data_IF_326152804030
#
_entry.id   IF_326152804030
#
_cell.length_a   1.000
_cell.length_b   1.000
_cell.length_c   1.000
_cell.angle_alpha   90.00
_cell.angle_beta   90.00
_cell.angle_gamma   90.00
#
_symmetry.space_group_name_H-M   'P 1'
#
loop_
_entity.id
_entity.type
_entity.pdbx_description
1 polymer ?
#
# COMPACT_ATOMS: atom_id res chain seq x y z
N UNK A 1 1.84 -3.14 13.48
CA UNK A 1 0.84 -3.82 12.81
C UNK A 1 1.57 -5.13 13.48
N UNK A 2 2.72 -5.32 13.18
CA UNK A 2 3.54 -6.74 14.25
C UNK A 2 3.38 -6.78 15.29
N UNK A 3 3.58 -6.25 16.22
CA UNK A 3 3.25 -5.99 17.96
C UNK A 3 1.97 -6.04 18.02
N UNK A 4 0.96 -5.55 17.49
CA UNK A 4 -0.44 -5.34 17.80
C UNK A 4 -1.03 -6.51 16.93
N UNK A 5 -0.85 -7.62 16.14
CA UNK A 5 -0.76 -9.24 15.66
C UNK A 5 -0.24 -9.85 16.69
N UNK A 6 1.09 -9.85 17.26
CA UNK A 6 1.47 -10.62 18.66
C UNK A 6 0.78 -10.38 19.89
N UNK A 7 -0.23 -9.64 20.15
CA UNK A 7 -0.54 -9.14 21.72
C UNK A 7 -1.80 -10.08 21.46
N UNK A 8 -2.40 -10.14 19.92
CA UNK A 8 -3.77 -10.53 20.04
C UNK A 8 -3.97 -12.48 19.95
N UNK A 9 -2.38 -12.98 19.37
CA UNK A 9 -2.44 -14.13 19.52
C UNK A 9 -1.59 -14.60 20.45
N UNK A 10 -1.52 -13.75 21.26
CA UNK A 10 -1.13 -14.14 22.97
C UNK A 10 -2.50 -14.13 23.80
N UNK A 11 -3.11 -13.11 23.43
CA UNK A 11 -4.27 -13.16 24.21
C UNK A 11 -5.25 -14.62 23.97
N UNK A 12 -5.48 -14.84 22.64
CA UNK A 12 -6.09 -15.76 21.99
C UNK A 12 -5.48 -17.48 22.55
N UNK A 13 -4.38 -17.13 22.73
CA UNK A 13 -3.64 -18.59 23.21
C UNK A 13 -3.83 -18.26 24.94
N UNK A 14 -3.86 -17.89 25.50
CA UNK A 14 -3.94 -17.54 27.12
C UNK A 14 -5.80 -18.11 27.49
N UNK A 15 -6.59 -17.53 26.33
CA UNK A 15 -7.99 -17.92 26.44
C UNK A 15 -8.29 -19.26 26.00
N UNK A 16 -7.22 -20.17 25.00
CA UNK A 16 -7.14 -21.33 24.78
C UNK A 16 -6.79 -22.34 25.41
N UNK A 17 -5.80 -21.89 26.33
CA UNK A 17 -5.11 -22.48 27.64
C UNK A 17 -6.32 -22.34 28.78
N UNK A 18 -7.24 -21.75 28.80
CA UNK A 18 -7.66 -21.12 29.97
C UNK A 18 -9.58 -22.31 29.48
N UNK A 19 -9.71 -22.94 28.60
CA UNK A 19 -10.30 -23.86 27.87
C UNK A 19 -10.73 -24.68 28.44
N UNK A 20 -12.12 -25.46 29.46
CA UNK A 20 -12.01 -26.39 30.03
C UNK A 20 -12.06 -26.45 31.71
N UNK A 21 -11.73 -24.90 32.17
CA UNK A 21 -11.14 -24.60 33.69
C UNK A 21 -12.59 -23.96 34.08
N UNK A 22 -12.74 -24.12 35.30
CA UNK A 22 -13.76 -23.57 36.38
C UNK A 22 -14.12 -22.24 35.94
N UNK A 23 -13.07 -21.47 35.48
CA UNK A 23 -13.58 -19.89 35.24
C UNK A 23 -13.90 -19.61 33.63
N UNK A 24 -14.15 -20.31 33.08
CA UNK A 24 -14.74 -20.82 31.78
C UNK A 24 -15.97 -20.16 31.68
N UNK A 25 -16.04 -19.13 30.76
CA UNK A 25 -17.67 -18.73 30.57
C UNK A 25 -18.04 -18.18 29.30
N UNK A 26 -19.11 -17.77 29.31
CA UNK A 26 -19.53 -17.63 28.26
C UNK A 26 -19.03 -16.39 27.52
N UNK A 27 -18.99 -15.53 28.35
CA UNK A 27 -17.98 -14.09 28.20
C UNK A 27 -16.60 -14.25 27.37
N UNK A 28 -16.27 -14.76 28.18
CA UNK A 28 -14.42 -15.58 27.26
C UNK A 28 -14.79 -15.89 26.28
N UNK A 29 -15.52 -17.19 26.01
CA UNK A 29 -16.05 -17.42 24.51
C UNK A 29 -16.37 -16.63 23.82
N UNK A 30 -16.95 -15.60 24.05
CA UNK A 30 -17.41 -14.64 22.88
C UNK A 30 -16.16 -13.44 22.50
N UNK A 31 -15.24 -13.65 23.66
CA UNK A 31 -13.95 -12.74 23.63
C UNK A 31 -13.15 -13.00 22.75
N UNK A 32 -12.83 -14.85 22.61
CA UNK A 32 -12.05 -15.50 22.26
C UNK A 32 -12.77 -15.30 20.61
N UNK A 33 -14.14 -15.49 20.15
CA UNK A 33 -14.76 -15.37 19.05
C UNK A 33 -14.50 -14.26 18.67
N UNK A 34 -14.10 -13.02 19.08
CA UNK A 34 -14.35 -11.86 18.89
C UNK A 34 -12.59 -11.40 18.14
N UNK A 35 -12.09 -11.83 18.91
CA UNK A 35 -10.53 -11.84 18.87
C UNK A 35 -9.98 -12.69 17.80
N UNK A 36 -10.29 -14.13 17.53
CA UNK A 36 -10.22 -14.69 16.39
C UNK A 36 -10.53 -14.12 15.28
N UNK A 37 -11.75 -13.38 15.21
CA UNK A 37 -11.93 -12.35 13.74
C UNK A 37 -11.17 -11.84 13.47
N UNK A 38 -10.70 -11.01 14.32
CA UNK A 38 -9.73 -9.50 14.27
C UNK A 38 -8.17 -10.03 13.80
N UNK A 39 -7.88 -11.59 14.35
CA UNK A 39 -6.80 -12.18 13.68
C UNK A 39 -7.01 -12.48 11.85
N UNK A 40 -8.21 -12.87 11.90
CA UNK A 40 -8.69 -13.55 10.55
C UNK A 40 -8.41 -12.14 9.23
N UNK A 41 -8.86 -11.10 10.21
CA UNK A 41 -8.64 -9.66 9.15
C UNK A 41 -7.77 -9.40 8.57
N UNK A 42 -6.58 -9.30 10.01
CA UNK A 42 -4.97 -8.81 9.88
C UNK A 42 -4.64 -9.89 9.01
N UNK A 43 -4.77 -10.96 8.73
CA UNK A 43 -4.00 -12.16 8.37
C UNK A 43 -4.64 -11.89 6.81
N UNK A 44 -5.86 -11.33 6.58
CA UNK A 44 -6.53 -11.31 5.10
C UNK A 44 -5.72 -10.40 4.79
N UNK A 45 -5.98 -9.39 5.35
CA UNK A 45 -5.21 -7.81 4.81
C UNK A 45 -3.74 -7.93 4.45
N UNK A 46 -3.05 -8.52 5.53
CA UNK A 46 -1.48 -8.92 4.99
C UNK A 46 -1.26 -10.18 4.18
N UNK A 47 -2.08 -11.06 3.58
CA UNK A 47 -2.40 -11.95 2.33
C UNK A 47 -2.38 -10.87 1.12
N UNK A 48 -3.26 -9.96 1.12
CA UNK A 48 -3.96 -9.68 -0.01
C UNK A 48 -2.97 -8.30 -0.49
N UNK A 49 -2.11 -7.35 0.95
CA UNK A 49 -1.09 -6.79 0.57
C UNK A 49 0.49 -7.72 -0.01
N UNK A 50 0.77 -8.99 0.54
CA UNK A 50 1.69 -9.82 -0.47
C UNK A 50 1.24 -9.96 -1.68
N UNK A 51 -0.02 -10.56 -1.59
CA UNK A 51 -0.48 -10.96 -3.06
C UNK A 51 0.03 -9.44 -4.18
N UNK A 52 -0.52 -8.36 -4.03
CA UNK A 52 -0.36 -7.42 -4.48
C UNK A 52 1.36 -7.20 -4.99
N UNK A 53 2.04 -6.99 -3.71
CA UNK A 53 3.45 -6.39 -3.75
C UNK A 53 4.08 -7.30 -4.41
N UNK A 54 3.74 -9.01 -4.58
CA UNK A 54 4.38 -9.97 -5.14
C UNK A 54 4.55 -10.26 -6.70
N UNK A 55 3.12 -9.47 -6.98
CA UNK A 55 2.62 -9.38 -8.47
C UNK A 55 2.65 -10.88 -9.06
N UNK A 56 2.07 -11.62 -7.89
CA UNK A 56 1.84 -13.39 -8.14
C UNK A 56 0.40 -13.83 -9.39
N UNK A 57 -0.30 -13.26 -10.34
CA UNK A 57 -0.72 -13.57 -11.41
C UNK A 57 -0.56 -14.90 -12.15
N UNK A 58 0.86 -14.89 -12.01
CA UNK A 58 1.43 -16.04 -12.87
C UNK A 58 1.39 -17.46 -12.41
N UNK A 59 0.04 -17.77 -12.93
CA UNK A 59 0.23 -19.29 -12.80
C UNK A 59 0.13 -20.70 -11.66
N UNK A 60 -0.57 -20.87 -10.92
CA UNK A 60 -1.38 -21.73 -10.86
C UNK A 60 -0.89 -22.98 -10.08
N UNK A 61 0.05 -23.04 -9.41
CA UNK A 61 0.93 -23.89 -8.41
C UNK A 61 0.92 -23.18 -7.45
N UNK A 62 0.79 -22.10 -6.35
CA UNK A 62 1.89 -21.24 -5.51
C UNK A 62 1.06 -21.34 -4.15
N UNK A 63 0.49 -21.84 -3.46
CA UNK A 63 -0.42 -22.13 -2.71
C UNK A 63 0.19 -22.71 -1.70
N UNK A 64 1.15 -22.96 -1.45
CA UNK A 64 2.63 -23.09 -0.60
C UNK A 64 3.29 -22.06 -0.24
N UNK A 65 3.73 -21.44 1.15
CA UNK A 65 4.71 -20.74 1.50
C UNK A 65 5.89 -21.08 1.23
N UNK A 66 5.96 -21.90 -0.44
CA UNK A 66 7.43 -22.42 -0.52
C UNK A 66 8.96 -21.27 -0.04
N UNK A 67 9.64 -22.14 0.08
CA UNK A 67 10.96 -21.60 -0.02
C UNK A 67 11.71 -20.94 -1.53
N UNK A 68 11.01 -21.26 -2.33
CA UNK A 68 11.09 -20.46 -3.38
C UNK A 68 10.36 -18.94 -3.72
N UNK A 69 8.78 -18.78 -2.76
CA UNK A 69 8.34 -17.98 -3.35
C UNK A 69 9.63 -16.94 -2.62
N UNK A 70 9.64 -17.32 -0.82
CA UNK A 70 10.97 -16.22 0.02
C UNK A 70 12.20 -15.94 -0.86
N UNK A 71 12.54 -16.65 -1.13
CA UNK A 71 13.49 -16.53 -2.33
C UNK A 71 13.97 -15.59 -3.31
N UNK A 72 12.60 -15.64 -4.36
CA UNK A 72 12.49 -14.54 -5.27
C UNK A 72 11.46 -13.36 -4.54
N UNK A 73 11.16 -13.59 -3.24
CA UNK A 73 10.91 -11.87 -3.06
C UNK A 73 12.19 -11.50 -2.50
N UNK A 74 13.13 -12.18 -1.57
CA UNK A 74 14.48 -11.48 -0.88
C UNK A 74 15.32 -11.32 -2.01
N UNK A 75 15.47 -11.85 -3.43
CA UNK A 75 16.08 -11.90 -4.44
C UNK A 75 15.83 -10.27 -5.43
N UNK A 76 14.39 -10.09 -5.31
CA UNK A 76 13.98 -8.63 -5.44
C UNK A 76 14.09 -7.92 -4.57
N UNK A 77 13.76 -8.18 -3.18
CA UNK A 77 14.30 -6.97 -2.10
C UNK A 77 15.58 -6.54 -2.48
N UNK A 78 16.42 -7.53 -2.72
CA UNK A 78 18.09 -6.99 -2.56
C UNK A 78 18.30 -6.64 -3.73
N UNK A 79 17.58 -6.64 -5.28
CA UNK A 79 17.77 -6.18 -6.93
C UNK A 79 17.05 -5.00 -6.71
N UNK A 80 16.30 -4.61 -6.09
CA UNK A 80 15.56 -3.08 -6.24
C UNK A 80 15.82 -2.37 -4.51
N UNK A 81 16.31 -2.93 -3.21
CA UNK A 81 17.32 -2.32 -2.05
C UNK A 81 18.74 -1.08 -2.88
N UNK A 82 18.47 0.14 -2.62
CA UNK A 82 19.23 1.30 -2.46
C UNK A 82 19.97 0.97 -1.28
N UNK A 83 21.26 0.86 -1.38
CA UNK A 83 22.74 0.53 -0.30
C UNK A 83 23.47 1.56 -0.75
N UNK A 84 23.31 2.28 -1.78
CA UNK A 84 24.61 3.46 -1.30
C UNK A 84 23.95 4.62 -2.55
N UNK A 85 23.57 5.75 -2.32
CA UNK A 85 23.46 6.72 -3.62
C UNK A 85 24.60 7.65 -3.47
N UNK A 86 25.38 8.34 -4.77
CA UNK A 86 25.65 9.14 -5.25
C UNK A 86 25.18 10.65 -4.97
N UNK A 87 25.89 11.82 -4.21
CA UNK A 87 25.20 12.75 -4.24
C UNK A 87 25.99 13.68 -5.84
N UNK A 88 25.53 14.61 -5.77
CA UNK A 88 26.23 15.91 -7.22
C UNK A 88 27.38 16.54 -6.74
N UNK A 89 27.75 16.45 -5.65
CA UNK A 89 28.98 16.74 -5.01
C UNK A 89 30.33 15.36 -4.79
N UNK A 90 29.72 14.49 -5.48
CA UNK A 90 30.58 13.06 -5.92
C UNK A 90 30.85 12.53 -4.51
N UNK A 91 29.70 13.01 -3.37
CA UNK A 91 30.10 12.15 -1.88
C UNK A 91 29.08 10.82 -2.23
N UNK A 92 29.31 10.14 -1.00
CA UNK A 92 28.53 8.41 -0.86
C UNK A 92 27.73 9.09 -0.06
N UNK A 93 26.41 8.26 0.10
CA UNK A 93 25.48 8.30 1.47
C UNK A 93 25.12 6.23 1.40
N UNK A 94 25.33 5.66 2.44
CA UNK A 94 25.43 4.68 2.56
C UNK A 94 24.57 4.40 4.05
N UNK A 95 24.13 5.38 4.43
CA UNK A 95 23.49 4.58 5.67
C UNK A 95 22.14 5.30 5.45
N UNK A 96 20.87 4.31 6.10
CA UNK A 96 19.25 3.89 5.26
C UNK A 96 18.48 5.35 5.69
N UNK A 97 18.72 5.77 6.77
CA UNK A 97 18.48 6.70 7.14
C UNK A 97 18.41 8.13 6.44
N UNK A 98 19.84 8.42 6.14
CA UNK A 98 20.39 9.43 5.37
C UNK A 98 19.77 9.38 3.78
N UNK A 99 19.77 8.39 2.99
CA UNK A 99 19.90 7.49 2.00
C UNK A 99 17.99 8.27 1.91
N UNK A 100 17.32 8.34 3.14
CA UNK A 100 15.73 8.42 2.92
C UNK A 100 15.77 9.64 3.04
N UNK A 101 15.99 10.33 3.52
CA UNK A 101 16.17 12.29 3.82
C UNK A 101 16.65 12.66 2.58
N UNK A 102 17.77 12.32 1.98
CA UNK A 102 18.42 12.50 0.19
C UNK A 102 16.84 12.31 -0.57
N UNK A 103 16.89 11.89 -0.61
CA UNK A 103 15.20 11.07 -1.72
C UNK A 103 14.02 11.43 -1.32
N UNK A 104 14.12 11.81 -0.07
CA UNK A 104 13.15 12.81 0.21
C UNK A 104 13.24 14.16 0.05
N UNK A 105 14.03 14.74 0.07
CA UNK A 105 14.82 16.49 -0.16
C UNK A 105 14.02 16.52 -1.43
N UNK A 106 15.12 15.85 -2.74
CA UNK A 106 15.32 15.83 -3.84
C UNK A 106 13.69 15.57 -4.38
N UNK A 107 12.98 14.73 -4.29
CA UNK A 107 11.12 14.49 -4.72
C UNK A 107 10.84 15.96 -4.49
N UNK A 108 11.48 16.14 -3.14
CA UNK A 108 10.45 17.23 -2.67
C UNK A 108 10.81 18.73 -3.17
N UNK A 109 12.31 18.78 -3.32
CA UNK A 109 12.56 19.81 -4.58
C UNK A 109 11.81 19.79 -5.74
N UNK A 110 11.97 18.93 -6.26
CA UNK A 110 11.65 18.31 -7.96
C UNK A 110 9.88 18.68 -7.60
N UNK A 111 9.37 18.25 -7.46
CA UNK A 111 8.03 18.69 -6.72
C UNK A 111 7.44 19.82 -6.13
N UNK A 112 8.50 21.03 -5.69
CA UNK A 112 8.15 21.92 -5.79
C UNK A 112 7.52 22.93 -6.84
N UNK A 113 6.76 23.28 -7.13
CA UNK A 113 6.52 23.86 -8.35
C UNK A 113 6.83 25.59 -7.82
N UNK A 114 8.09 25.22 -9.22
CA UNK A 114 8.49 26.56 -9.60
C UNK A 114 7.45 27.95 -9.83
N UNK A 115 7.28 28.73 -9.19
CA UNK A 115 6.79 29.89 -9.56
C UNK A 115 7.00 29.81 -11.01
N UNK A 116 7.55 29.13 -11.91
CA UNK A 116 7.21 29.49 -12.99
C UNK A 116 5.94 30.52 -13.55
N UNK A 117 5.40 31.63 -13.58
CA UNK A 117 5.22 32.11 -14.58
C UNK A 117 4.72 31.19 -15.60
N UNK A 118 3.30 30.20 -16.04
CA UNK A 118 3.26 29.60 -17.10
C UNK A 118 2.97 30.77 -18.48
N UNK A 119 4.30 30.00 -19.13
CA UNK A 119 4.41 30.71 -20.64
C UNK A 119 4.07 29.26 -21.40
N UNK A 120 2.61 29.61 -21.47
CA UNK A 120 2.26 28.92 -22.13
C UNK A 120 2.86 28.25 -23.50
N UNK A 121 2.91 26.97 -23.97
CA UNK A 121 4.04 26.27 -25.02
C UNK A 121 3.79 27.66 -26.50
N UNK A 122 4.82 28.13 -26.84
CA UNK A 122 4.81 28.71 -27.77
C UNK A 122 4.30 28.61 -28.91
N UNK A 123 3.23 29.19 -29.49
CA UNK A 123 2.67 29.04 -30.86
C UNK A 123 1.41 28.03 -30.66
N UNK A 124 1.07 28.13 -29.71
CA UNK A 124 0.17 27.52 -29.07
C UNK A 124 -1.21 28.61 -28.59
N UNK A 125 -2.03 28.57 -29.24
CA UNK A 125 -3.66 30.08 -28.62
C UNK A 125 -4.00 29.04 -27.21
N UNK A 126 -3.87 28.88 -25.86
CA UNK A 126 -4.40 29.02 -24.74
C UNK A 126 -5.31 29.63 -24.60
N UNK A 127 -6.63 29.42 -25.04
CA UNK A 127 -7.92 29.80 -24.80
C UNK A 127 -8.19 29.51 -23.21
N UNK A 128 -8.06 30.53 -22.31
CA UNK A 128 -8.39 30.22 -21.01
C UNK A 128 -9.38 28.96 -20.93
N UNK A 129 -10.13 28.05 -20.75
CA UNK A 129 -11.44 27.43 -20.32
C UNK A 129 -12.37 28.62 -19.47
N UNK A 130 -13.77 28.47 -20.15
CA UNK A 130 -14.76 29.56 -19.90
C UNK A 130 -15.10 28.63 -18.32
N UNK A 131 -15.25 30.10 -17.64
CA UNK A 131 -15.74 29.73 -16.06
C UNK A 131 -16.71 28.60 -15.89
N UNK A 132 -17.68 28.64 -16.83
CA UNK A 132 -18.29 28.15 -16.91
C UNK A 132 -18.02 26.11 -16.97
N UNK A 133 -16.93 25.92 -17.81
CA UNK A 133 -16.21 24.90 -17.72
C UNK A 133 -15.31 23.94 -16.75
N UNK A 134 -14.78 25.42 -16.16
CA UNK A 134 -13.75 25.27 -15.10
C UNK A 134 -15.36 25.21 -14.07
N UNK A 135 -16.13 25.16 -13.80
CA UNK A 135 -17.09 25.25 -12.53
C UNK A 135 -17.62 23.77 -12.87
N UNK A 136 -18.06 23.50 -14.13
CA UNK A 136 -18.33 22.03 -14.68
C UNK A 136 -17.30 20.74 -14.05
N UNK A 137 -16.05 21.03 -14.96
CA UNK A 137 -15.12 20.27 -13.83
C UNK A 137 -14.76 20.22 -12.98
N UNK A 138 -15.04 21.34 -11.82
CA UNK A 138 -14.76 21.33 -10.59
C UNK A 138 -15.97 20.58 -9.51
N UNK A 139 -16.29 20.31 -10.06
CA UNK A 139 -17.59 19.69 -9.53
C UNK A 139 -17.63 18.33 -9.00
N UNK A 140 -18.29 17.99 -7.45
CA UNK A 140 -18.38 17.09 -7.34
C UNK A 140 -18.75 15.88 -8.04
N UNK A 141 -18.00 14.83 -8.21
CA UNK A 141 -18.19 13.57 -8.81
C UNK A 141 -19.31 13.09 -8.36
N UNK A 142 -20.50 12.29 -9.69
CA UNK A 142 -21.91 11.87 -9.33
C UNK A 142 -21.65 10.67 -8.79
N UNK A 143 -22.49 10.47 -8.12
CA UNK A 143 -22.68 8.80 -7.11
C UNK A 143 -22.49 7.66 -8.22
N UNK A 144 -22.61 7.83 -9.34
CA UNK A 144 -22.99 6.95 -10.27
C UNK A 144 -21.01 6.32 -10.56
N UNK A 145 -20.21 7.65 -10.79
CA UNK A 145 -18.94 7.00 -11.08
C UNK A 145 -18.66 6.94 -10.15
N UNK A 146 -18.52 7.28 -8.69
CA UNK A 146 -17.90 6.41 -7.84
C UNK A 146 -18.27 4.69 -7.46
N UNK A 147 -20.01 5.00 -7.66
CA UNK A 147 -20.41 3.39 -7.50
C UNK A 147 -19.96 2.44 -8.88
N UNK A 148 -19.62 3.01 -9.90
CA UNK A 148 -18.59 2.35 -10.90
C UNK A 148 -17.19 2.37 -10.44
N UNK A 149 -16.64 3.08 -10.00
CA UNK A 149 -15.28 2.53 -9.47
C UNK A 149 -15.12 1.39 -8.43
N UNK A 150 -15.93 2.04 -7.33
CA UNK A 150 -15.90 0.87 -6.62
C UNK A 150 -16.62 -0.39 -6.61
N UNK A 151 -17.66 -0.43 -7.24
CA UNK A 151 -18.10 -1.91 -8.25
C UNK A 151 -17.29 -2.47 -9.10
N UNK A 152 -15.78 -1.33 -10.09
CA UNK A 152 -15.21 -2.20 -11.28
C UNK A 152 -14.45 -3.26 -9.99
N UNK A 153 -14.42 -4.28 -10.86
CA UNK A 153 -13.88 -5.79 -10.38
C UNK A 153 -11.84 -5.46 -10.87
N UNK A 154 -11.97 -5.04 -9.56
CA UNK A 154 -10.33 -4.52 -9.35
C UNK A 154 -9.55 -5.13 -9.70
N UNK A 155 -9.71 -6.27 -10.78
CA UNK A 155 -8.40 -6.99 -11.63
C UNK A 155 -8.07 -6.56 -13.01
N UNK A 156 -8.53 -5.19 -13.02
CA UNK A 156 -8.09 -4.34 -14.22
C UNK A 156 -5.97 -3.76 -14.26
N UNK A 157 -5.68 -3.61 -15.29
CA UNK A 157 -4.37 -3.84 -15.33
C UNK A 157 -3.69 -2.49 -14.89
N UNK A 158 -2.67 -2.36 -14.19
CA UNK A 158 -1.95 -1.71 -13.16
C UNK A 158 -1.74 -0.46 -14.27
N UNK A 159 -1.83 0.67 -13.05
CA UNK A 159 -1.13 1.82 -14.27
C UNK A 159 0.44 1.73 -14.28
N UNK A 160 0.94 3.24 -14.88
CA UNK A 160 1.86 3.54 -14.80
C UNK A 160 2.77 3.54 -13.10
N UNK A 161 1.65 3.96 -12.47
CA UNK A 161 2.29 3.73 -10.51
C UNK A 161 2.39 2.68 -10.05
N UNK A 162 2.04 0.80 -10.79
CA UNK A 162 1.87 0.10 -10.31
C UNK A 162 0.69 -0.38 -9.46
N UNK A 163 0.00 0.54 -9.62
CA UNK A 163 -1.47 0.10 -8.41
C UNK A 163 -2.48 -0.20 -9.18
N UNK A 164 -3.00 -1.03 -8.68
CA UNK A 164 -4.43 -1.55 -9.29
C UNK A 164 -5.57 -0.67 -8.46
N UNK A 165 -6.94 -0.88 -9.21
CA UNK A 165 -7.74 0.07 -8.61
C UNK A 165 -8.47 -0.68 -7.23
N UNK A 166 -7.99 -1.99 -7.06
CA UNK A 166 -7.69 -2.64 -5.22
C UNK A 166 -7.70 -1.85 -4.43
N UNK A 167 -7.01 -1.02 -4.53
CA UNK A 167 -6.30 -0.08 -3.49
C UNK A 167 -7.14 1.50 -2.82
N UNK A 168 -8.17 1.73 -4.10
CA UNK A 168 -8.94 2.53 -3.76
C UNK A 168 -10.58 1.91 -3.12
#
# INVERSE_FOLDING_TARGET
MRMVKQSLYRRVRELDALEGSWNWNDLLKQERHDLKCEVEEIIFKEVRTLRMKSKFTWAKEGDANTKLFHSLMNARKSKNSITRLEMDDGSFVDREEDIVKVVTEFYCSLYKSAELEYRGIKGVDWSPLSVQIKDWLERPFEEELKRTVFESDGNKSQGSDEFTMVVF
#
